data_IF_585912382677
#
_entry.id   IF_585912382677
#
_cell.length_a   1.000
_cell.length_b   1.000
_cell.length_c   1.000
_cell.angle_alpha   90.00
_cell.angle_beta   90.00
_cell.angle_gamma   90.00
#
_symmetry.space_group_name_H-M   'P 1'
#
loop_
_entity.id
_entity.type
_entity.pdbx_description
1 polymer ?
#
# COMPACT_ATOMS: atom_id res chain seq x y z
N UNK A 1 -17.52 -1.79 -18.89
CA UNK A 1 -18.53 -1.11 -17.78
C UNK A 1 -19.29 -0.54 -18.31
N UNK A 2 -20.93 -1.41 -18.29
CA UNK A 2 -22.34 -0.66 -19.38
C UNK A 2 -22.46 0.48 -18.98
N UNK A 3 -22.64 1.69 -19.94
CA UNK A 3 -22.90 2.83 -19.94
C UNK A 3 -24.10 3.44 -18.74
N UNK A 4 -24.98 2.78 -18.90
CA UNK A 4 -25.96 2.68 -18.04
C UNK A 4 -25.49 2.74 -16.45
N UNK A 5 -24.68 2.27 -15.78
CA UNK A 5 -23.86 2.30 -14.41
C UNK A 5 -22.97 3.55 -14.27
N UNK A 6 -22.75 4.30 -15.16
CA UNK A 6 -21.89 5.19 -15.22
C UNK A 6 -22.44 6.41 -14.06
N UNK A 7 -23.63 7.14 -14.49
CA UNK A 7 -24.61 8.03 -13.64
C UNK A 7 -24.78 7.51 -11.63
N UNK A 8 -24.47 6.21 -11.78
CA UNK A 8 -24.36 5.82 -10.52
C UNK A 8 -23.46 5.27 -9.72
N UNK A 9 -22.12 5.32 -10.69
CA UNK A 9 -20.54 5.54 -10.15
C UNK A 9 -20.49 5.88 -8.36
N UNK A 10 -20.93 7.27 -8.86
CA UNK A 10 -19.98 8.46 -7.82
C UNK A 10 -20.47 8.01 -6.16
N UNK A 11 -21.96 7.40 -6.74
CA UNK A 11 -22.97 7.12 -5.26
C UNK A 11 -22.76 6.30 -5.00
N UNK A 12 -22.29 5.07 -5.78
CA UNK A 12 -21.70 3.62 -5.44
C UNK A 12 -20.08 4.15 -4.70
N UNK A 13 -19.72 5.05 -4.75
CA UNK A 13 -17.94 5.02 -4.77
C UNK A 13 -18.19 5.98 -3.16
N UNK A 14 -19.20 7.13 -2.70
CA UNK A 14 -19.50 7.64 -1.99
C UNK A 14 -20.08 6.69 -0.99
N UNK A 15 -20.91 5.58 -1.06
CA UNK A 15 -21.46 4.89 0.03
C UNK A 15 -20.18 3.67 0.02
N UNK A 16 -19.32 3.30 -0.56
CA UNK A 16 -18.75 2.30 -0.64
C UNK A 16 -17.32 2.88 0.29
N UNK A 17 -16.96 4.37 0.28
CA UNK A 17 -16.56 4.87 0.83
C UNK A 17 -16.98 4.83 2.40
N UNK A 18 -18.11 5.55 2.93
CA UNK A 18 -18.70 5.59 4.14
C UNK A 18 -19.14 3.97 4.77
N UNK A 19 -19.55 3.36 4.21
CA UNK A 19 -19.28 1.97 4.94
C UNK A 19 -18.03 1.42 5.10
N UNK A 20 -17.10 1.70 4.73
CA UNK A 20 -15.27 1.68 4.79
C UNK A 20 -15.17 2.59 6.08
N UNK A 21 -15.49 3.50 6.18
CA UNK A 21 -14.97 4.86 7.30
C UNK A 21 -15.74 3.71 8.83
N UNK A 22 -17.31 3.52 8.38
CA UNK A 22 -18.12 2.96 9.35
C UNK A 22 -17.46 1.69 9.96
N UNK A 23 -17.15 1.06 9.09
CA UNK A 23 -16.67 -0.32 9.07
C UNK A 23 -15.11 -0.34 10.21
N UNK A 24 -14.64 0.68 9.33
CA UNK A 24 -13.06 1.15 10.65
C UNK A 24 -13.47 1.21 11.57
N UNK A 25 -14.56 2.12 11.97
CA UNK A 25 -14.72 3.23 12.93
C UNK A 25 -15.48 1.82 14.18
N UNK A 26 -16.25 0.44 13.82
CA UNK A 26 -16.47 -0.86 14.16
C UNK A 26 -15.46 -1.25 14.95
N UNK A 27 -14.90 -1.36 13.71
CA UNK A 27 -13.32 -2.88 14.09
C UNK A 27 -12.73 -1.78 15.28
N UNK A 28 -12.02 -0.76 15.31
CA UNK A 28 -11.06 0.11 16.19
C UNK A 28 -11.84 -0.14 17.53
N UNK A 29 -13.38 1.00 17.28
CA UNK A 29 -14.01 0.91 18.73
C UNK A 29 -14.68 -0.16 19.56
N UNK A 30 -14.61 -1.41 18.91
CA UNK A 30 -15.81 -2.38 19.47
C UNK A 30 -14.90 -3.75 19.39
N UNK A 31 -14.46 -3.71 18.26
CA UNK A 31 -13.70 -5.43 18.02
C UNK A 31 -12.23 -5.15 19.03
N UNK A 32 -11.65 -3.89 18.95
CA UNK A 32 -10.15 -4.41 20.03
C UNK A 32 -10.57 -3.91 21.85
N UNK A 33 -10.62 -5.45 22.04
CA UNK A 33 -11.27 -5.39 23.39
C UNK A 33 -9.84 -4.96 24.51
N UNK A 34 -8.82 -4.72 23.83
CA UNK A 34 -7.66 -3.75 25.00
C UNK A 34 -7.15 -2.89 24.43
N UNK A 35 -6.93 -2.17 25.22
CA UNK A 35 -5.77 -0.88 24.14
C UNK A 35 -4.49 -1.59 23.91
N UNK A 36 -4.41 -1.19 22.33
CA UNK A 36 -3.26 -1.37 22.16
C UNK A 36 -2.13 -0.33 21.99
N UNK A 37 -1.30 -0.76 22.52
CA UNK A 37 0.37 -0.17 22.80
C UNK A 37 0.37 0.79 21.37
N UNK A 38 0.65 0.14 20.39
CA UNK A 38 0.91 0.38 18.74
C UNK A 38 -0.50 -0.11 18.06
N UNK A 39 -0.38 0.63 17.15
CA UNK A 39 -1.35 0.72 15.96
C UNK A 39 -0.46 0.47 14.33
N UNK A 40 -0.39 -0.51 13.93
CA UNK A 40 0.51 -0.53 12.78
C UNK A 40 -0.82 -0.85 11.54
N UNK A 41 -0.41 0.05 10.34
CA UNK A 41 -1.45 0.63 9.36
C UNK A 41 -0.36 -0.52 8.28
N UNK A 42 -1.05 -1.26 7.48
CA UNK A 42 0.05 -1.22 6.00
C UNK A 42 -0.64 -0.78 5.23
N UNK A 43 0.60 -0.03 4.74
CA UNK A 43 -0.48 1.06 3.52
C UNK A 43 0.28 0.19 2.04
N UNK A 44 -0.78 0.09 1.15
CA UNK A 44 -1.96 0.44 0.92
C UNK A 44 -2.94 -0.11 1.22
N UNK A 45 -4.47 -0.22 1.51
CA UNK A 45 -5.00 1.44 1.10
C UNK A 45 -4.90 2.68 1.93
N UNK A 46 -4.40 3.96 1.72
CA UNK A 46 -4.00 5.14 2.50
C UNK A 46 -5.48 5.62 2.85
N UNK A 47 -6.09 5.34 2.33
CA UNK A 47 -7.96 6.23 2.16
C UNK A 47 -8.61 5.67 2.60
N UNK A 48 -9.29 5.59 3.81
CA UNK A 48 -9.30 6.50 4.78
C UNK A 48 -8.66 6.08 6.08
N UNK A 49 -8.30 4.78 6.32
CA UNK A 49 -7.60 3.97 7.68
C UNK A 49 -6.80 4.84 7.92
N UNK A 50 -5.42 5.64 7.34
CA UNK A 50 -4.50 6.32 8.06
C UNK A 50 -4.98 7.87 8.87
N UNK A 51 -6.14 8.29 8.17
CA UNK A 51 -7.03 9.20 8.99
C UNK A 51 -7.62 8.55 10.60
N UNK A 52 -8.27 7.62 9.94
CA UNK A 52 -9.03 6.72 11.07
C UNK A 52 -8.31 6.04 11.92
N UNK A 53 -6.95 5.90 11.81
CA UNK A 53 -5.98 5.06 12.98
C UNK A 53 -5.57 6.05 13.61
N UNK A 54 -5.39 7.11 13.13
CA UNK A 54 -4.19 8.55 13.48
C UNK A 54 -5.20 9.19 14.80
N UNK A 55 -6.82 9.35 14.25
CA UNK A 55 -7.90 10.19 15.01
C UNK A 55 -7.99 8.79 16.42
N UNK A 56 -7.62 7.59 15.77
CA UNK A 56 -7.89 6.62 17.02
C UNK A 56 -7.04 6.89 18.37
N UNK A 57 -5.91 6.74 17.60
CA UNK A 57 -4.93 6.74 18.20
C UNK A 57 -4.52 7.98 19.07
N UNK A 58 -4.83 9.24 18.60
CA UNK A 58 -5.21 10.64 19.49
C UNK A 58 -5.85 10.39 20.27
N UNK A 59 -7.54 9.90 20.07
CA UNK A 59 -8.58 9.90 21.53
C UNK A 59 -8.06 9.08 21.93
N UNK A 60 -7.65 7.81 21.97
CA UNK A 60 -7.19 6.89 22.77
C UNK A 60 -6.45 7.96 24.02
N UNK A 61 -5.20 8.43 23.24
CA UNK A 61 -4.06 8.97 24.16
C UNK A 61 -4.99 10.06 25.09
N UNK A 62 -6.02 11.25 24.52
CA UNK A 62 -6.56 11.85 25.31
C UNK A 62 -7.29 11.27 26.39
N UNK A 63 -8.30 10.30 26.37
CA UNK A 63 -9.51 10.03 27.43
C UNK A 63 -8.41 8.33 27.86
N UNK A 64 -7.70 7.44 27.67
CA UNK A 64 -6.37 6.64 29.06
C UNK A 64 -5.49 6.91 29.18
N UNK A 65 -4.79 8.27 28.51
CA UNK A 65 -3.81 8.75 29.34
C UNK A 65 -2.52 8.23 29.35
N UNK A 66 -2.87 6.95 28.49
CA UNK A 66 -1.96 6.24 27.55
C UNK A 66 -1.39 6.22 26.45
N UNK A 67 -0.10 6.69 26.13
CA UNK A 67 0.06 6.70 24.40
C UNK A 67 0.05 5.52 23.30
N UNK A 68 -0.89 5.37 22.60
CA UNK A 68 -1.40 4.92 21.64
C UNK A 68 -0.09 5.22 20.46
N UNK A 69 0.94 4.53 20.01
CA UNK A 69 1.64 4.89 19.05
C UNK A 69 1.47 4.57 17.41
N UNK A 70 0.82 5.26 16.50
CA UNK A 70 0.77 5.35 15.41
C UNK A 70 1.95 4.68 14.45
N UNK A 71 2.13 3.57 14.01
CA UNK A 71 3.26 3.35 12.83
C UNK A 71 2.43 3.16 11.64
N UNK A 72 3.13 3.90 10.49
CA UNK A 72 2.84 3.23 8.83
C UNK A 72 3.72 2.30 8.13
N UNK A 73 3.56 1.29 8.11
CA UNK A 73 4.48 0.53 6.96
C UNK A 73 3.85 0.72 5.67
N UNK A 74 4.69 1.37 4.68
CA UNK A 74 5.17 1.55 3.60
C UNK A 74 5.19 0.46 2.77
N UNK A 75 4.18 -0.23 2.33
CA UNK A 75 5.09 -1.51 1.12
C UNK A 75 5.04 -0.72 -0.37
N UNK A 76 3.89 0.30 -0.95
CA UNK A 76 3.28 0.45 -1.52
C UNK A 76 2.96 2.42 -1.80
N UNK A 77 3.08 3.20 -2.36
CA UNK A 77 2.63 4.68 -2.47
C UNK A 77 1.25 4.11 -2.86
N UNK A 78 0.25 4.29 -2.29
CA UNK A 78 -1.87 4.65 -2.31
C UNK A 78 -1.96 5.31 -3.48
N UNK A 79 -1.13 6.84 -3.68
CA UNK A 79 -1.36 7.60 -4.48
C UNK A 79 -1.12 6.89 -6.11
N UNK A 80 -0.25 6.67 -6.08
CA UNK A 80 0.35 6.01 -7.44
C UNK A 80 -0.48 4.67 -8.38
N UNK A 81 -1.59 4.41 -7.24
CA UNK A 81 -2.68 3.73 -7.57
C UNK A 81 -3.77 4.08 -8.62
N UNK A 82 -4.03 5.22 -8.29
CA UNK A 82 -4.66 6.08 -9.30
C UNK A 82 -4.22 6.76 -10.36
N UNK A 83 -5.31 6.88 -11.39
CA UNK A 83 -5.04 7.45 -13.13
C UNK A 83 -4.45 8.87 -12.63
N UNK A 84 -3.64 9.29 -13.20
CA UNK A 84 -3.63 10.46 -13.44
C UNK A 84 -4.35 11.66 -13.51
N UNK A 85 -4.07 13.13 -12.59
CA UNK A 85 -5.25 13.43 -12.40
C UNK A 85 -5.29 13.92 -10.98
N UNK A 86 -6.67 14.86 -10.84
CA UNK A 86 -7.19 15.84 -10.03
C UNK A 86 -6.85 14.49 -8.22
N UNK A 87 -7.73 13.24 -8.42
CA UNK A 87 -7.79 12.23 -7.53
C UNK A 87 -6.47 11.94 -7.39
N UNK A 88 -5.79 11.70 -8.04
CA UNK A 88 -4.26 10.93 -7.85
C UNK A 88 -3.30 12.39 -7.12
N UNK A 89 -3.44 13.36 -7.09
CA UNK A 89 -3.02 14.81 -6.37
C UNK A 89 -3.44 14.71 -5.40
N UNK A 90 -4.88 15.13 -5.15
CA UNK A 90 -5.52 14.84 -3.70
C UNK A 90 -5.35 13.38 -2.51
N UNK A 91 -5.11 11.80 -3.20
CA UNK A 91 -4.49 11.09 -2.68
C UNK A 91 -3.24 11.35 -2.15
N UNK A 92 -2.58 12.00 -2.99
CA UNK A 92 -0.91 12.20 -2.71
C UNK A 92 -0.75 13.28 -1.78
N UNK A 93 -1.73 14.61 -1.87
CA UNK A 93 -1.90 14.97 -0.62
C UNK A 93 -2.05 14.86 0.55
N UNK A 94 -2.83 13.63 0.22
CA UNK A 94 -3.15 13.40 1.92
C UNK A 94 -2.60 12.26 2.59
N UNK A 95 -1.74 11.31 1.17
CA UNK A 95 -0.54 10.63 1.79
C UNK A 95 0.68 11.37 2.51
N UNK A 96 1.22 12.41 1.87
CA UNK A 96 1.85 13.38 2.19
C UNK A 96 1.81 14.63 3.90
N UNK A 97 0.35 14.70 4.00
CA UNK A 97 0.05 15.67 5.23
C UNK A 97 -0.20 14.13 6.13
N UNK A 98 -0.49 12.86 6.02
CA UNK A 98 -0.45 11.62 7.28
C UNK A 98 0.79 10.98 7.53
N UNK A 99 1.66 10.74 6.34
CA UNK A 99 3.07 10.09 6.73
C UNK A 99 3.79 10.95 7.63
N UNK A 100 3.91 12.25 8.10
CA UNK A 100 4.74 13.06 9.13
C UNK A 100 3.90 12.62 10.54
N UNK A 101 2.85 12.72 10.64
CA UNK A 101 1.83 12.56 11.46
C UNK A 101 2.24 11.36 12.30
N UNK A 102 2.48 10.19 11.65
CA UNK A 102 3.29 8.65 12.37
C UNK A 102 3.84 8.87 13.05
N UNK A 103 3.88 8.40 14.51
CA UNK A 103 4.84 8.38 15.49
C UNK A 103 6.37 7.27 15.16
N UNK A 104 6.09 6.52 13.53
CA UNK A 104 6.89 5.64 13.19
C UNK A 104 6.28 5.34 11.61
N UNK A 105 7.24 5.36 10.89
CA UNK A 105 7.10 4.30 9.72
C UNK A 105 8.63 3.55 8.79
N UNK A 106 7.45 2.20 8.67
CA UNK A 106 8.44 0.90 8.04
C UNK A 106 8.27 1.21 6.45
N UNK A 107 9.57 0.98 5.51
CA UNK A 107 9.52 0.55 3.98
C UNK A 107 10.27 -0.32 3.95
N UNK A 108 9.66 -0.84 2.06
CA UNK A 108 9.98 -2.14 2.16
C UNK A 108 11.45 -1.52 1.22
N UNK A 109 12.33 -0.57 1.25
CA UNK A 109 13.28 -0.47 0.62
C UNK A 109 13.99 0.84 0.72
N UNK A 110 15.26 1.19 0.57
CA UNK A 110 16.28 2.60 0.86
C UNK A 110 15.93 3.44 0.35
N UNK A 111 15.38 2.94 -1.76
CA UNK A 111 15.02 4.04 -2.21
C UNK A 111 13.56 4.38 -1.80
N UNK A 112 12.87 3.75 -1.08
CA UNK A 112 11.43 4.19 -0.41
C UNK A 112 11.97 4.95 0.73
N UNK A 113 12.74 5.10 1.83
CA UNK A 113 13.00 5.38 2.57
C UNK A 113 13.74 6.87 2.14
N UNK A 114 14.07 7.16 1.10
CA UNK A 114 14.86 8.63 0.42
C UNK A 114 13.75 9.34 -0.18
N UNK A 115 12.36 8.54 -0.85
CA UNK A 115 11.23 9.32 -1.63
C UNK A 115 10.24 10.22 -0.18
N UNK A 116 10.36 8.74 0.83
CA UNK A 116 9.22 9.62 1.88
C UNK A 116 9.99 10.61 2.28
N UNK A 117 11.40 10.77 2.71
CA UNK A 117 12.23 12.45 3.43
C UNK A 117 12.21 13.04 2.58
N UNK A 118 12.09 13.21 0.99
CA UNK A 118 12.13 14.15 0.16
C UNK A 118 11.10 14.52 0.07
N UNK A 119 10.28 13.80 -0.36
CA UNK A 119 8.79 14.15 -1.00
C UNK A 119 7.72 14.06 0.27
N UNK A 120 7.29 13.21 0.99
CA UNK A 120 6.66 12.99 2.29
C UNK A 120 7.16 14.17 3.29
N UNK A 121 8.37 14.58 3.28
CA UNK A 121 8.74 15.34 4.52
C UNK A 121 8.50 14.73 5.92
N UNK A 122 8.74 13.00 6.09
CA UNK A 122 9.12 12.57 7.01
C UNK A 122 10.60 12.54 7.68
N UNK A 123 10.62 12.81 9.16
CA UNK A 123 11.88 12.60 9.95
C UNK A 123 12.34 11.51 9.67
N UNK A 124 14.13 11.69 8.96
CA UNK A 124 14.62 10.71 8.78
C UNK A 124 14.63 9.24 10.09
N UNK A 125 14.94 10.09 11.29
CA UNK A 125 14.81 9.26 12.57
C UNK A 125 13.64 8.54 12.64
N UNK A 126 12.51 8.61 11.96
CA UNK A 126 11.26 7.94 12.14
C UNK A 126 11.12 6.79 11.47
N UNK A 127 12.07 6.23 10.90
CA UNK A 127 12.11 5.69 9.28
C UNK A 127 12.69 4.30 9.67
N UNK A 128 12.50 3.49 9.36
CA UNK A 128 13.40 2.57 9.28
C UNK A 128 13.07 1.22 7.82
N UNK A 129 13.80 1.14 7.83
CA UNK A 129 13.84 -0.21 6.29
C UNK A 129 13.79 -1.12 6.88
N UNK A 130 12.50 -2.14 6.11
CA UNK A 130 12.77 -3.34 6.66
C UNK A 130 12.14 -4.24 5.40
N UNK A 131 12.97 -4.89 4.75
CA UNK A 131 13.30 -5.43 3.15
C UNK A 131 11.87 -6.74 3.55
N UNK A 132 11.18 -6.37 2.68
CA UNK A 132 10.49 -7.18 2.50
C UNK A 132 11.26 -9.07 2.10
N UNK A 133 10.97 -10.04 2.68
CA UNK A 133 11.63 -11.66 2.54
C UNK A 133 10.35 -12.66 2.42
N UNK A 134 11.21 -12.84 1.10
CA UNK A 134 10.01 -14.40 0.74
C UNK A 134 10.35 -15.54 1.57
N UNK A 135 8.80 -16.18 1.97
CA UNK A 135 8.85 -17.37 3.02
C UNK A 135 10.43 -18.42 2.84
N UNK A 136 10.95 -18.79 3.56
CA UNK A 136 11.77 -19.89 3.39
C UNK A 136 11.77 -21.12 2.15
N UNK A 137 10.35 -20.76 2.14
CA UNK A 137 10.03 -22.11 1.04
C UNK A 137 9.94 -21.90 -0.22
N UNK A 138 10.15 -20.30 -0.51
CA UNK A 138 10.53 -20.01 -1.97
C UNK A 138 12.48 -19.38 -1.92
N UNK A 139 12.84 -20.97 -2.40
CA UNK A 139 14.31 -21.25 -2.87
C UNK A 139 14.42 -20.83 -4.71
N UNK A 140 15.58 -20.45 -4.84
CA UNK A 140 16.35 -20.36 -6.51
C UNK A 140 16.10 -22.41 -6.54
N UNK A 141 15.30 -22.40 -7.75
CA UNK A 141 15.47 -23.61 -8.42
C UNK A 141 16.70 -23.81 -9.01
N UNK A 142 17.46 -25.30 -9.01
CA UNK A 142 18.29 -25.74 -9.33
C UNK A 142 18.51 -24.96 -10.91
N UNK A 143 19.79 -24.89 -11.34
CA UNK A 143 19.89 -24.25 -13.20
C UNK A 143 19.23 -25.23 -13.90
N UNK A 144 19.51 -26.72 -13.84
CA UNK A 144 18.46 -27.49 -14.66
C UNK A 144 17.07 -27.58 -14.35
N UNK A 145 16.47 -27.34 -12.95
CA UNK A 145 15.25 -27.12 -12.83
C UNK A 145 14.82 -25.79 -13.21
N UNK A 146 15.26 -24.84 -13.49
CA UNK A 146 14.89 -24.02 -14.31
C UNK A 146 14.55 -23.55 -15.89
N UNK A 147 15.98 -24.65 -16.30
CA UNK A 147 16.16 -24.88 -17.62
C UNK A 147 14.46 -25.51 -18.01
N UNK A 148 14.49 -26.67 -17.41
CA UNK A 148 13.14 -27.67 -17.16
C UNK A 148 12.15 -26.56 -17.74
N UNK A 149 11.58 -25.85 -16.35
CA UNK A 149 10.81 -25.03 -15.97
C UNK A 149 10.56 -24.15 -17.27
N UNK A 150 11.36 -23.45 -17.57
CA UNK A 150 11.20 -22.39 -18.63
C UNK A 150 11.69 -23.00 -19.65
N UNK A 151 12.01 -24.35 -19.99
CA UNK A 151 11.70 -25.06 -21.64
C UNK A 151 9.97 -25.58 -21.38
N UNK A 152 9.52 -25.75 -20.30
CA UNK A 152 8.12 -26.61 -20.34
C UNK A 152 7.20 -25.57 -20.38
N UNK A 153 6.94 -23.81 -19.95
CA UNK A 153 6.29 -22.67 -20.11
C UNK A 153 6.62 -21.92 -21.04
N UNK A 154 7.54 -22.09 -21.67
CA UNK A 154 8.08 -21.36 -23.20
C UNK A 154 6.92 -20.88 -23.98
N UNK A 155 6.77 -22.45 -24.80
CA UNK A 155 5.68 -22.16 -25.88
C UNK A 155 4.54 -22.06 -25.80
N UNK A 156 3.92 -22.13 -24.23
CA UNK A 156 2.57 -21.51 -23.71
C UNK A 156 2.60 -20.32 -23.43
N UNK A 157 3.96 -19.85 -23.10
CA UNK A 157 4.21 -18.40 -23.01
C UNK A 157 4.07 -17.73 -24.37
N UNK A 158 4.33 -18.12 -25.07
CA UNK A 158 4.74 -17.51 -26.82
C UNK A 158 2.92 -17.32 -27.14
N UNK A 159 2.64 -18.27 -27.13
CA UNK A 159 1.16 -18.92 -27.57
C UNK A 159 0.07 -17.72 -26.67
N UNK A 160 0.44 -17.27 -25.80
CA UNK A 160 -0.64 -16.56 -24.85
C UNK A 160 0.08 -15.02 -25.09
N UNK A 161 1.16 -14.94 -25.70
CA UNK A 161 1.58 -13.62 -26.12
C UNK A 161 0.98 -12.54 -26.99
N UNK A 162 0.48 -11.45 -27.06
CA UNK A 162 -0.23 -10.87 -27.93
C UNK A 162 0.52 -10.42 -29.14
N UNK A 163 2.26 -10.30 -28.60
CA UNK A 163 2.94 -9.88 -29.31
C UNK A 163 4.41 -10.79 -29.31
N UNK A 164 5.25 -11.59 -30.23
CA UNK A 164 6.27 -11.92 -30.41
C UNK A 164 7.41 -10.98 -29.56
N UNK A 165 7.75 -11.86 -28.22
CA UNK A 165 8.88 -11.08 -27.09
C UNK A 165 9.83 -10.40 -28.59
N UNK A 166 10.29 -11.65 -29.32
CA UNK A 166 11.35 -10.93 -30.38
C UNK A 166 11.39 -9.56 -30.84
N UNK A 167 9.72 -9.19 -31.11
CA UNK A 167 9.66 -7.74 -31.67
C UNK A 167 10.07 -6.37 -30.72
N UNK A 168 10.03 -6.45 -29.43
CA UNK A 168 10.57 -5.71 -28.38
C UNK A 168 12.07 -5.94 -27.57
N UNK A 169 12.93 -6.54 -28.75
CA UNK A 169 14.28 -7.18 -28.46
C UNK A 169 15.01 -5.96 -29.48
N UNK A 170 15.34 -4.76 -29.91
CA UNK A 170 16.51 -4.27 -30.52
C UNK A 170 17.50 -5.52 -30.42
N UNK A 171 18.06 -6.16 -30.71
CA UNK A 171 19.19 -7.58 -30.35
C UNK A 171 20.61 -7.06 -31.22
N UNK A 172 20.45 -5.71 -31.63
CA UNK A 172 21.09 -5.28 -32.59
C UNK A 172 21.97 -3.77 -32.15
N UNK A 173 21.66 -3.46 -31.19
CA UNK A 173 22.29 -2.47 -30.52
C UNK A 173 23.04 -2.38 -29.19
#
# INVERSE_FOLDING_TARGET
SPKFLRPMLPIYYMWRLLTLVGGLAYALWLQVKRPADTVLVQNPPAVPILLMAFLYCKLLQNIRGCPTRFVIDWHNLGYSMFRPGKIQSLAQRYERVMAPLADGNLCVTAAMKDFLIREMKVEKTRIKVLYDCPPAMFRPLSMEKQHEFITRIHPKLIEACPTSWCQGLDLDR
#
